data_IF_916609086643
#
_entry.id   IF_916609086643
#
_cell.length_a   1.000
_cell.length_b   1.000
_cell.length_c   1.000
_cell.angle_alpha   90.00
_cell.angle_beta   90.00
_cell.angle_gamma   90.00
#
_symmetry.space_group_name_H-M   'P 1'
#
loop_
_entity.id
_entity.type
_entity.pdbx_description
1 polymer ?
#
# COMPACT_ATOMS: atom_id res chain seq x y z
N UNK A 1 -20.19 -25.36 36.35
CA UNK A 1 -20.84 -24.30 35.30
C UNK A 1 -19.74 -23.64 34.12
N UNK A 2 -18.41 -23.76 34.38
CA UNK A 2 -17.73 -23.26 33.56
C UNK A 2 -17.76 -23.99 32.14
N UNK A 3 -17.58 -25.27 32.48
CA UNK A 3 -17.85 -26.09 30.87
C UNK A 3 -18.79 -26.05 30.31
N UNK A 4 -20.20 -26.05 30.98
CA UNK A 4 -21.30 -25.66 30.14
C UNK A 4 -21.89 -24.59 29.42
N UNK A 5 -21.24 -23.82 30.12
CA UNK A 5 -20.79 -22.44 29.68
C UNK A 5 -20.20 -22.37 27.75
N UNK A 6 -19.63 -22.86 28.16
CA UNK A 6 -18.24 -23.23 26.54
C UNK A 6 -19.07 -23.77 25.55
N UNK A 7 -19.80 -25.06 26.41
CA UNK A 7 -20.70 -26.03 25.02
C UNK A 7 -21.64 -25.08 24.24
N UNK A 8 -22.28 -24.13 25.09
CA UNK A 8 -23.39 -23.29 24.97
C UNK A 8 -22.85 -22.29 23.99
N UNK A 9 -21.95 -22.01 24.06
CA UNK A 9 -21.05 -20.97 23.05
C UNK A 9 -20.62 -21.61 21.67
N UNK A 10 -19.98 -22.25 21.50
CA UNK A 10 -19.87 -23.57 20.64
C UNK A 10 -21.20 -24.04 19.68
N UNK A 11 -22.23 -24.10 20.56
CA UNK A 11 -23.50 -24.53 19.16
C UNK A 11 -23.95 -23.54 19.05
N UNK A 12 -24.44 -21.78 19.98
CA UNK A 12 -24.28 -21.07 18.97
C UNK A 12 -23.79 -20.84 17.91
N UNK A 13 -22.60 -20.82 17.43
CA UNK A 13 -21.99 -20.60 16.33
C UNK A 13 -22.16 -21.81 15.33
N UNK A 14 -22.75 -22.74 15.43
CA UNK A 14 -23.39 -23.80 14.29
C UNK A 14 -24.29 -23.69 13.83
N UNK A 15 -24.73 -22.84 15.03
CA UNK A 15 -26.88 -23.05 13.57
C UNK A 15 -26.68 -21.65 13.12
N UNK A 16 -25.50 -20.46 13.21
CA UNK A 16 -25.01 -19.44 12.12
C UNK A 16 -24.64 -19.62 10.63
N UNK A 17 -24.31 -20.97 10.73
CA UNK A 17 -23.99 -21.15 9.21
C UNK A 17 -24.97 -21.32 8.17
N UNK A 18 -25.77 -21.85 8.75
CA UNK A 18 -27.20 -22.67 7.97
C UNK A 18 -27.95 -21.77 6.99
N UNK A 19 -27.94 -20.32 7.44
CA UNK A 19 -29.26 -19.89 7.04
C UNK A 19 -28.46 -18.81 6.13
N UNK A 20 -27.69 -19.42 4.86
CA UNK A 20 -27.27 -18.52 3.52
C UNK A 20 -27.47 -20.01 2.22
N UNK A 21 -28.62 -20.65 2.23
CA UNK A 21 -28.72 -21.44 1.49
C UNK A 21 -30.69 -21.36 0.98
N UNK A 22 -30.84 -20.97 -0.34
CA UNK A 22 -32.41 -21.61 -0.73
C UNK A 22 -32.97 -19.94 -1.82
N UNK A 23 -32.67 -20.18 -2.82
CA UNK A 23 -33.16 -20.76 -3.85
C UNK A 23 -34.77 -19.70 -3.96
N UNK A 24 -35.08 -19.15 -5.39
CA UNK A 24 -36.26 -18.82 -5.83
C UNK A 24 -36.34 -17.79 -6.54
N UNK A 25 -36.41 -17.68 -7.87
CA UNK A 25 -37.13 -17.09 -9.04
C UNK A 25 -37.75 -15.89 -9.05
N UNK A 26 -38.05 -15.22 -10.17
CA UNK A 26 -39.20 -14.69 -10.94
C UNK A 26 -39.85 -13.67 -10.65
N UNK A 27 -38.96 -12.29 -12.17
CA UNK A 27 -40.43 -12.62 -12.68
C UNK A 27 -40.59 -11.04 -12.46
N UNK A 28 -40.30 -9.45 -12.99
CA UNK A 28 -40.51 -8.50 -14.34
C UNK A 28 -39.67 -7.42 -14.35
N UNK A 29 -39.26 -7.27 -15.20
CA UNK A 29 -38.73 -5.72 -15.76
C UNK A 29 -40.28 -4.97 -16.08
N UNK A 30 -40.44 -3.79 -16.23
CA UNK A 30 -39.03 -2.48 -17.22
C UNK A 30 -38.60 -1.42 -16.40
N UNK A 31 -37.56 -0.67 -16.39
CA UNK A 31 -37.78 0.55 -17.37
C UNK A 31 -36.78 1.57 -17.18
N UNK A 32 -35.49 1.57 -17.79
CA UNK A 32 -34.66 2.72 -18.62
C UNK A 32 -34.13 3.80 -17.11
N UNK A 33 -32.99 3.94 -16.98
CA UNK A 33 -32.44 5.26 -17.28
C UNK A 33 -31.28 5.07 -18.09
N UNK A 34 -31.18 5.51 -19.08
CA UNK A 34 -29.51 6.02 -19.43
C UNK A 34 -28.47 6.66 -18.47
N UNK A 35 -27.53 5.57 -18.39
CA UNK A 35 -26.23 6.41 -17.53
C UNK A 35 -25.23 6.15 -18.73
N UNK A 36 -24.35 7.58 -19.48
CA UNK A 36 -23.00 7.10 -19.91
C UNK A 36 -22.02 6.23 -19.60
N UNK A 37 -21.66 5.45 -19.60
CA UNK A 37 -20.70 4.74 -19.64
C UNK A 37 -19.13 5.69 -20.22
N UNK A 38 -19.01 5.94 -18.73
CA UNK A 38 -17.13 6.21 -18.95
C UNK A 38 -16.71 5.33 -19.28
N UNK A 39 -16.60 5.20 -20.59
CA UNK A 39 -15.66 4.46 -21.10
C UNK A 39 -13.87 4.94 -20.62
N UNK A 40 -13.78 3.81 -19.17
CA UNK A 40 -12.14 3.72 -18.88
C UNK A 40 -11.36 2.94 -19.72
N UNK A 41 -10.78 3.63 -21.13
CA UNK A 41 -10.09 2.43 -21.71
C UNK A 41 -8.68 2.40 -20.46
N UNK A 42 -8.86 0.89 -20.34
CA UNK A 42 -7.92 0.25 -19.97
C UNK A 42 -6.46 0.56 -20.86
N UNK A 43 -5.90 1.43 -20.50
CA UNK A 43 -4.63 1.71 -21.03
C UNK A 43 -3.40 0.61 -20.86
N UNK A 44 -3.36 -0.71 -21.24
CA UNK A 44 -2.20 -1.74 -20.74
C UNK A 44 -1.01 -1.44 -21.56
N UNK A 45 -0.19 -0.03 -20.80
CA UNK A 45 0.47 0.41 -21.28
C UNK A 45 1.71 -0.58 -21.12
N UNK A 46 1.75 -1.85 -21.97
CA UNK A 46 3.38 -2.68 -21.49
C UNK A 46 4.46 -1.72 -22.44
N UNK A 47 4.77 -1.19 -21.24
CA UNK A 47 5.83 -0.59 -21.53
C UNK A 47 7.07 -1.29 -21.46
N UNK A 48 7.33 -2.65 -22.24
CA UNK A 48 9.00 -3.05 -22.34
C UNK A 48 9.48 -2.35 -22.50
N UNK A 49 9.79 -1.00 -21.66
CA UNK A 49 11.00 -0.33 -21.98
C UNK A 49 11.96 -0.47 -20.55
N UNK A 50 13.24 -0.93 -21.03
CA UNK A 50 14.01 -1.65 -19.78
C UNK A 50 14.35 -0.05 -19.00
N UNK A 51 14.28 -0.40 -17.91
CA UNK A 51 13.76 1.18 -16.72
C UNK A 51 15.57 0.85 -17.11
N UNK A 52 15.91 2.07 -17.07
CA UNK A 52 17.40 2.38 -17.33
C UNK A 52 18.26 2.14 -16.20
N UNK A 53 19.27 1.63 -16.60
CA UNK A 53 20.24 0.83 -15.81
C UNK A 53 21.04 1.58 -14.50
N UNK A 54 20.51 2.80 -15.02
CA UNK A 54 21.01 4.28 -13.65
C UNK A 54 20.22 4.21 -12.72
N UNK A 55 19.24 3.64 -12.88
CA UNK A 55 17.76 4.34 -11.35
C UNK A 55 18.56 3.71 -10.08
N UNK A 56 18.31 4.09 -9.23
CA UNK A 56 18.63 4.13 -7.67
C UNK A 56 17.64 4.48 -6.89
N UNK A 57 16.83 3.56 -6.10
CA UNK A 57 15.57 3.67 -5.60
C UNK A 57 16.52 3.67 -3.99
N UNK A 58 15.62 5.18 -3.67
CA UNK A 58 15.55 4.95 -1.81
C UNK A 58 14.23 5.29 -1.25
N UNK A 59 14.19 4.25 -0.36
CA UNK A 59 12.42 4.11 0.04
C UNK A 59 12.38 4.13 1.30
N UNK A 60 11.67 4.91 2.20
CA UNK A 60 11.90 5.81 3.33
C UNK A 60 10.37 5.40 3.95
N UNK A 61 10.31 4.72 5.27
CA UNK A 61 9.66 4.13 6.14
C UNK A 61 8.92 5.20 7.01
N UNK A 62 8.05 5.39 7.66
CA UNK A 62 8.43 5.94 8.94
C UNK A 62 8.82 5.21 9.92
N UNK A 63 8.05 3.98 10.26
CA UNK A 63 8.76 2.64 10.99
C UNK A 63 8.79 1.88 10.40
N UNK A 64 9.77 0.52 10.90
CA UNK A 64 9.63 -0.67 10.27
C UNK A 64 8.10 -1.54 11.30
N UNK A 65 8.01 -1.33 12.35
CA UNK A 65 7.27 -1.72 13.45
C UNK A 65 6.07 -1.78 13.24
N UNK A 66 5.49 -1.44 12.62
CA UNK A 66 3.93 -1.45 12.22
C UNK A 66 3.63 -2.51 11.08
N UNK A 67 2.87 -2.94 11.58
CA UNK A 67 2.67 -4.40 10.82
C UNK A 67 1.84 -4.09 8.74
N UNK A 68 1.30 -2.67 9.17
CA UNK A 68 0.85 -2.59 7.93
C UNK A 68 2.38 -2.37 6.65
N UNK A 69 2.74 -1.69 7.17
CA UNK A 69 4.21 -1.17 7.04
C UNK A 69 4.75 -2.06 6.32
N UNK A 70 4.99 -3.34 7.29
CA UNK A 70 6.14 -4.52 6.96
C UNK A 70 5.27 -4.85 5.74
N UNK A 71 3.62 -5.10 5.48
CA UNK A 71 3.14 -5.71 4.47
C UNK A 71 3.52 -4.52 3.57
N UNK A 72 3.41 -3.24 2.93
CA UNK A 72 3.98 -2.51 2.20
C UNK A 72 5.20 -2.66 1.67
N UNK A 73 6.02 -2.72 3.04
CA UNK A 73 7.62 -2.77 2.26
C UNK A 73 7.82 -4.09 1.79
N UNK A 74 7.09 -5.45 2.06
CA UNK A 74 7.44 -6.34 1.32
C UNK A 74 6.71 -6.68 -0.09
N UNK A 75 5.75 -6.00 -0.42
CA UNK A 75 4.85 -5.95 -1.45
C UNK A 75 5.46 -5.36 -2.37
N UNK A 76 6.63 -3.57 -2.15
CA UNK A 76 7.29 -2.83 -2.94
C UNK A 76 8.61 -3.53 -3.10
N UNK A 77 9.38 -4.79 -2.39
CA UNK A 77 10.51 -4.92 -2.47
C UNK A 77 10.08 -5.94 -3.57
N UNK A 78 9.21 -6.29 -3.92
CA UNK A 78 9.34 -7.51 -4.70
C UNK A 78 9.00 -7.13 -6.09
N UNK A 79 8.09 -5.75 -6.25
CA UNK A 79 8.13 -5.15 -7.64
C UNK A 79 9.39 -4.41 -7.51
N UNK A 80 10.54 -4.34 -7.15
CA UNK A 80 11.46 -3.49 -7.13
C UNK A 80 12.70 -4.18 -7.99
N UNK A 81 12.39 -5.56 -7.07
CA UNK A 81 13.19 -7.20 -7.33
C UNK A 81 12.87 -6.95 -9.03
N UNK A 82 11.06 -7.53 -9.22
CA UNK A 82 10.85 -8.22 -10.40
C UNK A 82 11.41 -6.87 -11.65
N UNK A 83 11.37 -5.28 -11.09
CA UNK A 83 11.93 -4.44 -12.17
C UNK A 83 13.40 -4.31 -12.57
N UNK A 84 14.25 -5.32 -11.22
CA UNK A 84 15.74 -4.77 -11.38
C UNK A 84 16.41 -3.99 -11.42
N UNK A 85 16.06 -3.14 -10.53
CA UNK A 85 16.12 -1.63 -10.15
C UNK A 85 17.46 -2.11 -8.33
N UNK A 86 18.04 -1.45 -8.50
CA UNK A 86 19.10 -1.25 -7.35
C UNK A 86 18.34 -0.49 -6.55
N UNK A 87 17.89 -0.52 -5.54
CA UNK A 87 17.06 -0.19 -4.02
C UNK A 87 17.98 -0.20 -2.61
N UNK A 88 17.43 0.37 -1.79
CA UNK A 88 17.32 0.30 -0.86
C UNK A 88 15.99 1.22 0.35
N UNK A 89 16.20 0.36 1.70
CA UNK A 89 14.78 0.70 2.48
C UNK A 89 15.54 1.48 3.71
N UNK A 90 15.10 1.92 4.17
CA UNK A 90 15.48 2.96 5.12
C UNK A 90 14.09 3.18 6.38
N UNK A 91 14.51 3.21 7.38
CA UNK A 91 13.67 3.12 8.48
C UNK A 91 13.80 4.62 9.40
N UNK A 92 12.71 5.12 9.49
CA UNK A 92 13.03 6.31 10.58
C UNK A 92 12.51 6.74 11.82
N UNK A 93 12.22 5.18 12.26
CA UNK A 93 12.06 4.82 13.66
C UNK A 93 11.15 6.09 14.35
N UNK A 94 10.04 6.35 13.56
CA UNK A 94 9.11 7.13 14.07
C UNK A 94 9.84 8.86 14.74
N UNK A 95 11.08 8.73 13.90
CA UNK A 95 11.37 10.07 13.68
C UNK A 95 11.76 11.23 12.41
N UNK A 96 10.92 12.11 12.25
CA UNK A 96 11.45 13.00 11.21
C UNK A 96 12.72 13.44 10.79
N UNK A 97 13.37 13.92 12.11
CA UNK A 97 14.31 14.58 12.18
C UNK A 97 15.78 12.89 11.32
N UNK A 98 15.18 11.99 12.28
CA UNK A 98 16.05 10.98 11.33
C UNK A 98 15.87 10.74 9.46
N UNK A 99 14.84 10.85 9.55
CA UNK A 99 13.95 10.28 7.92
C UNK A 99 14.75 11.88 7.21
N UNK A 100 14.58 13.19 7.26
CA UNK A 100 15.29 14.15 6.93
C UNK A 100 17.34 13.76 6.49
N UNK A 101 17.57 13.60 7.81
CA UNK A 101 19.49 13.17 7.43
C UNK A 101 19.28 11.66 6.80
N UNK A 102 18.57 10.62 6.55
CA UNK A 102 18.71 9.47 5.72
C UNK A 102 18.33 9.96 4.45
N UNK A 103 17.63 10.88 3.60
CA UNK A 103 17.34 11.47 2.57
C UNK A 103 18.56 11.88 2.08
N UNK A 104 19.10 13.07 2.90
CA UNK A 104 20.19 13.81 2.52
C UNK A 104 21.36 12.88 2.08
N UNK A 105 21.48 12.03 3.09
CA UNK A 105 22.38 10.55 3.16
C UNK A 105 22.57 9.88 1.45
N UNK A 106 21.20 9.81 1.39
CA UNK A 106 20.24 8.91 0.41
C UNK A 106 21.22 9.15 -1.35
N UNK A 107 20.92 10.87 -1.34
CA UNK A 107 21.05 11.82 -2.03
C UNK A 107 22.79 12.15 -2.44
N UNK A 108 23.27 12.29 -1.24
CA UNK A 108 24.34 12.02 -1.18
C UNK A 108 25.18 10.99 -1.48
N UNK A 109 24.55 9.65 -1.98
CA UNK A 109 25.39 8.07 -2.12
C UNK A 109 24.72 7.93 -4.03
N UNK A 110 23.98 8.81 -4.04
CA UNK A 110 23.65 8.94 -5.46
C UNK A 110 22.29 8.25 -5.78
N UNK A 111 20.96 8.29 -4.89
CA UNK A 111 20.20 7.62 -5.09
C UNK A 111 19.33 8.79 -6.03
N UNK A 112 18.66 8.32 -6.90
CA UNK A 112 18.00 8.76 -8.03
C UNK A 112 16.39 9.33 -8.19
N UNK A 113 15.96 8.55 -7.33
CA UNK A 113 14.18 8.03 -6.72
C UNK A 113 14.18 7.80 -5.32
N UNK A 114 13.27 8.79 -5.08
CA UNK A 114 12.71 9.24 -3.67
C UNK A 114 11.55 8.18 -3.60
N UNK A 115 11.51 7.40 -2.48
CA UNK A 115 9.99 7.37 -2.23
C UNK A 115 9.64 7.41 -0.88
N UNK A 116 8.57 7.85 -0.58
CA UNK A 116 8.77 8.99 0.73
C UNK A 116 7.48 8.54 1.81
N UNK A 117 7.49 7.40 2.23
CA UNK A 117 6.22 7.50 3.48
C UNK A 117 6.77 8.56 4.96
N UNK A 118 6.12 9.64 4.85
CA UNK A 118 6.77 10.54 5.73
C UNK A 118 6.61 10.42 7.36
N UNK A 119 6.93 10.15 7.95
CA UNK A 119 6.58 10.19 9.38
C UNK A 119 5.76 11.00 10.07
N UNK A 120 5.47 12.49 9.82
CA UNK A 120 4.52 13.59 10.20
C UNK A 120 4.09 13.51 8.62
N UNK A 121 2.89 13.07 8.58
CA UNK A 121 2.25 12.86 7.61
C UNK A 121 0.53 13.97 7.51
N UNK A 122 0.83 14.70 6.62
CA UNK A 122 -0.63 15.43 6.61
C UNK A 122 0.10 16.81 6.71
N UNK A 123 1.36 16.83 7.12
CA UNK A 123 2.00 18.62 7.44
C UNK A 123 2.02 19.30 5.61
N UNK A 124 1.89 19.87 5.33
CA UNK A 124 2.33 20.76 4.25
C UNK A 124 4.00 21.14 4.45
N UNK A 125 4.17 21.60 5.51
CA UNK A 125 5.45 22.22 5.62
C UNK A 125 6.99 20.76 5.69
N UNK A 126 6.77 20.12 6.41
CA UNK A 126 6.90 18.68 6.06
C UNK A 126 7.60 17.91 4.46
N UNK A 127 6.48 17.91 4.14
CA UNK A 127 6.53 17.75 2.68
C UNK A 127 7.55 18.69 1.79
N UNK A 128 6.77 19.69 2.05
CA UNK A 128 8.10 21.21 1.74
C UNK A 128 9.12 20.79 1.61
N UNK A 129 9.47 20.59 2.91
CA UNK A 129 11.16 20.14 3.26
C UNK A 129 11.53 19.38 2.56
N UNK A 130 11.29 18.17 2.39
CA UNK A 130 11.38 17.11 1.82
C UNK A 130 11.78 17.60 0.16
N UNK A 131 10.55 17.70 -0.77
CA UNK A 131 10.70 18.36 -1.99
C UNK A 131 12.07 19.57 -1.35
N UNK A 132 11.96 20.13 -1.10
CA UNK A 132 13.32 20.99 -1.31
C UNK A 132 14.91 20.31 -1.22
N UNK A 133 14.85 18.89 -0.30
CA UNK A 133 15.88 18.56 0.46
C UNK A 133 16.05 17.58 -1.16
N UNK A 134 15.12 16.99 -2.26
CA UNK A 134 15.39 16.19 -3.16
C UNK A 134 15.79 17.17 -4.14
N UNK A 135 15.21 18.51 -4.41
CA UNK A 135 15.72 19.54 -5.64
C UNK A 135 17.22 20.02 -5.61
N UNK A 136 17.55 20.17 -4.31
CA UNK A 136 19.09 20.57 -4.02
C UNK A 136 18.83 21.72 -3.57
#
# INVERSE_FOLDING_TARGET
MKKLLALLLVLVMVVALVACGGNGNETEAPTNNSQPASDATEDTGNSDTPVGTDLKVAVFYYTYSDTYISSVRTALDAQLDALGVTYQDFDSNGNQTTQNEAIQTAIADGYNLLIVNMVTSGSPDVANEIISLANG
#
